data_IF_645801642129
#
_entry.id   IF_645801642129
#
_cell.length_a   1.000
_cell.length_b   1.000
_cell.length_c   1.000
_cell.angle_alpha   90.00
_cell.angle_beta   90.00
_cell.angle_gamma   90.00
#
_symmetry.space_group_name_H-M   'P 1'
#
loop_
_entity.id
_entity.type
_entity.pdbx_description
1 polymer ?
#
# COMPACT_ATOMS: atom_id res chain seq x y z
N UNK A 1 55.28 0.99 25.88
CA UNK A 1 53.71 0.43 26.55
C UNK A 1 52.59 0.27 25.86
N UNK A 2 51.87 -0.56 25.97
CA UNK A 2 50.92 -1.59 25.17
C UNK A 2 49.16 -0.64 25.62
N UNK A 3 48.69 0.09 25.26
CA UNK A 3 47.46 0.23 25.60
C UNK A 3 46.54 0.05 24.85
N UNK A 4 46.18 -1.30 24.88
CA UNK A 4 45.10 -1.73 24.13
C UNK A 4 43.19 -1.08 24.64
N UNK A 5 42.22 -1.01 24.55
CA UNK A 5 41.30 -0.45 24.81
C UNK A 5 40.10 -0.75 23.87
N UNK A 6 39.48 -1.29 23.00
CA UNK A 6 38.48 -2.30 23.32
C UNK A 6 37.56 -1.24 23.72
N UNK A 7 36.49 -1.42 22.61
CA UNK A 7 34.99 -1.57 22.84
C UNK A 7 34.34 -1.30 21.67
N UNK A 8 34.37 -2.11 20.76
CA UNK A 8 33.83 -2.33 19.48
C UNK A 8 32.08 -2.51 20.16
N UNK A 9 31.52 -1.57 20.52
CA UNK A 9 29.51 -2.17 20.57
C UNK A 9 29.30 -1.80 18.97
N UNK A 10 29.76 -2.88 18.27
CA UNK A 10 28.39 -3.47 17.58
C UNK A 10 27.20 -3.49 18.12
N UNK A 11 26.41 -2.50 18.68
CA UNK A 11 25.01 -2.48 18.71
C UNK A 11 24.52 -2.73 17.29
N UNK A 12 24.67 -4.39 17.55
CA UNK A 12 23.52 -4.94 16.30
C UNK A 12 22.53 -3.91 15.96
N UNK A 13 22.34 -2.75 15.11
CA UNK A 13 21.19 -2.45 14.54
C UNK A 13 20.77 -3.65 13.69
N UNK A 14 19.97 -4.73 14.50
CA UNK A 14 18.92 -4.93 13.91
C UNK A 14 18.13 -3.89 14.06
N UNK A 15 17.94 -2.66 13.11
CA UNK A 15 16.58 -2.41 12.14
C UNK A 15 16.45 -3.61 11.88
N UNK A 16 15.29 -3.98 12.15
CA UNK A 16 14.39 -4.59 11.64
C UNK A 16 14.19 -3.46 10.32
N UNK A 17 14.36 -3.55 9.58
CA UNK A 17 14.24 -2.59 8.08
C UNK A 17 12.63 -3.59 7.98
N UNK A 18 11.50 -2.61 8.87
CA UNK A 18 9.91 -3.10 8.99
C UNK A 18 10.17 -3.03 6.95
N UNK A 19 10.07 -4.46 6.46
CA UNK A 19 10.08 -4.85 5.39
C UNK A 19 9.46 -3.89 4.49
N UNK A 20 9.65 -3.01 3.93
CA UNK A 20 8.98 -2.07 2.67
C UNK A 20 7.95 -3.17 2.71
N UNK A 21 7.05 -2.88 2.97
CA UNK A 21 5.69 -3.77 2.39
C UNK A 21 5.66 -3.56 0.97
N UNK A 22 6.59 -4.01 0.26
CA UNK A 22 6.65 -4.75 -1.21
C UNK A 22 5.75 -6.11 -0.95
N UNK A 23 4.24 -5.81 -0.80
CA UNK A 23 3.20 -6.23 -1.23
C UNK A 23 3.55 -6.93 -2.70
N UNK A 24 4.07 -8.47 -2.60
CA UNK A 24 4.30 -9.15 -4.32
C UNK A 24 3.51 -8.84 -4.83
N UNK A 25 4.07 -7.63 -5.43
CA UNK A 25 3.26 -7.29 -6.82
C UNK A 25 3.91 -8.17 -8.06
N UNK A 26 3.17 -9.21 -7.89
CA UNK A 26 3.89 -10.52 -9.19
C UNK A 26 3.34 -9.02 -10.46
N UNK A 27 3.86 -8.63 -11.04
CA UNK A 27 3.23 -8.05 -12.22
C UNK A 27 2.15 -8.96 -12.87
N UNK A 28 0.54 -8.98 -12.81
CA UNK A 28 0.01 -9.32 -13.70
C UNK A 28 -0.03 -9.14 -15.13
N UNK A 29 -0.20 -10.09 -16.13
CA UNK A 29 0.03 -9.87 -17.15
C UNK A 29 -1.61 -8.76 -17.62
N UNK A 30 -2.99 -9.47 -17.34
CA UNK A 30 -4.06 -8.56 -17.72
C UNK A 30 -3.97 -6.99 -17.96
N UNK A 31 -4.02 -6.33 -18.93
CA UNK A 31 -3.78 -4.81 -18.92
C UNK A 31 -4.74 -4.09 -18.40
N UNK A 32 -5.79 -4.98 -17.72
CA UNK A 32 -7.02 -4.63 -16.96
C UNK A 32 -6.88 -4.47 -15.36
N UNK A 33 -5.43 -5.13 -14.93
CA UNK A 33 -6.06 -5.65 -13.85
C UNK A 33 -4.51 -4.69 -13.44
N UNK A 34 -4.64 -4.49 -11.87
CA UNK A 34 -3.75 -4.13 -10.96
C UNK A 34 -2.40 -5.10 -11.04
N UNK A 35 -1.45 -4.85 -10.28
CA UNK A 35 -0.39 -5.83 -10.27
C UNK A 35 -0.36 -6.83 -9.69
N UNK A 36 -0.98 -7.12 -8.88
CA UNK A 36 -1.91 -8.25 -7.90
C UNK A 36 -2.89 -9.34 -8.49
N UNK A 37 -3.71 -8.53 -10.00
CA UNK A 37 -4.58 -9.11 -10.47
C UNK A 37 -6.03 -8.74 -10.13
N UNK A 38 -6.11 -7.83 -9.59
CA UNK A 38 -7.19 -7.40 -9.01
C UNK A 38 -7.84 -6.30 -10.09
N UNK A 39 -9.72 -6.61 -9.64
CA UNK A 39 -9.95 -5.44 -11.10
C UNK A 39 -10.48 -3.94 -10.92
N UNK A 40 -10.29 -3.00 -11.39
CA UNK A 40 -10.83 -1.71 -11.18
C UNK A 40 -12.57 -1.11 -10.84
N UNK A 41 -12.20 -0.98 -9.38
CA UNK A 41 -13.65 -0.47 -9.17
C UNK A 41 -13.58 1.29 -9.05
N UNK A 42 -14.78 1.83 -10.03
CA UNK A 42 -14.51 3.49 -9.95
C UNK A 42 -15.18 3.68 -8.36
N UNK A 43 -14.87 5.03 -8.38
CA UNK A 43 -15.07 5.66 -7.08
C UNK A 43 -14.84 7.25 -6.51
N UNK A 44 -14.72 7.61 -5.75
CA UNK A 44 -14.31 9.02 -5.77
C UNK A 44 -12.82 9.61 -5.18
N UNK A 45 -12.04 7.87 -5.46
CA UNK A 45 -10.61 8.07 -5.39
C UNK A 45 -10.04 8.69 -6.98
N UNK A 46 -8.89 9.86 -6.99
CA UNK A 46 -7.87 10.09 -8.23
C UNK A 46 -6.83 9.14 -8.36
N UNK A 47 -6.51 9.31 -9.69
CA UNK A 47 -4.96 8.74 -9.95
C UNK A 47 -4.00 10.05 -8.98
N UNK A 48 -3.52 9.15 -8.74
CA UNK A 48 -2.17 9.90 -8.41
C UNK A 48 -0.95 9.07 -8.11
N UNK A 49 -0.19 9.92 -8.95
CA UNK A 49 0.98 9.25 -9.55
C UNK A 49 2.40 8.51 -8.15
N UNK A 50 3.03 7.82 -8.43
CA UNK A 50 3.85 7.02 -7.20
C UNK A 50 4.79 6.32 -7.55
N UNK A 51 5.80 6.43 -7.13
CA UNK A 51 7.08 5.42 -7.08
C UNK A 51 7.23 4.22 -6.02
N UNK A 52 7.44 4.77 -4.80
CA UNK A 52 7.10 4.24 -3.96
C UNK A 52 6.02 4.12 -3.31
N UNK A 53 5.64 3.37 -1.90
CA UNK A 53 5.07 2.95 -0.94
C UNK A 53 4.78 4.24 -0.24
N UNK A 54 5.54 5.33 -0.01
CA UNK A 54 5.79 6.37 0.91
C UNK A 54 4.98 7.70 0.34
N UNK A 55 5.07 7.72 -1.25
CA UNK A 55 4.60 8.68 -1.78
C UNK A 55 3.04 8.95 -1.60
N UNK A 56 2.52 7.74 -0.80
CA UNK A 56 1.01 7.39 -1.11
C UNK A 56 0.65 7.57 0.27
N UNK A 57 1.36 8.17 1.52
CA UNK A 57 1.04 8.35 3.04
C UNK A 57 0.09 9.49 3.00
N UNK A 58 0.04 10.52 2.32
CA UNK A 58 -1.16 11.31 2.27
C UNK A 58 -2.44 11.40 1.74
N UNK A 59 -2.66 9.59 1.59
CA UNK A 59 -3.92 9.31 0.87
C UNK A 59 -4.34 8.14 1.96
N UNK A 60 -6.25 7.95 1.49
CA UNK A 60 -6.94 7.64 2.77
C UNK A 60 -7.69 6.45 1.43
N UNK A 61 -8.29 5.56 1.86
CA UNK A 61 -9.91 5.16 1.50
C UNK A 61 -10.86 5.54 0.28
N UNK A 62 -10.78 5.61 -0.91
CA UNK A 62 -12.28 6.35 -1.37
C UNK A 62 -13.66 6.34 -0.43
N UNK A 63 -14.19 7.45 -0.33
CA UNK A 63 -15.68 7.46 0.65
C UNK A 63 -16.47 6.08 0.48
N UNK A 64 -16.66 5.76 -0.91
CA UNK A 64 -17.24 4.40 -1.01
C UNK A 64 -16.94 3.18 -0.66
N UNK A 65 -15.60 3.39 0.06
CA UNK A 65 -14.92 2.32 0.32
C UNK A 65 -14.79 2.11 2.09
N UNK A 66 -15.25 3.40 2.53
CA UNK A 66 -14.67 3.37 4.02
C UNK A 66 -15.67 2.77 5.12
N UNK A 67 -17.08 2.23 4.50
CA UNK A 67 -17.54 1.14 5.25
C UNK A 67 -17.82 -0.31 4.81
N UNK A 68 -16.74 -1.25 4.73
CA UNK A 68 -17.13 -2.38 4.08
C UNK A 68 -18.11 -3.11 4.62
N UNK A 69 -19.17 -3.85 3.60
CA UNK A 69 -19.85 -4.89 4.16
C UNK A 69 -19.29 -5.83 4.61
N UNK A 70 -20.34 -7.01 5.29
CA UNK A 70 -20.17 -8.11 5.56
C UNK A 70 -19.33 -9.11 4.51
N UNK A 71 -19.48 -9.07 3.12
CA UNK A 71 -18.88 -9.94 2.58
C UNK A 71 -17.71 -8.94 1.37
N UNK A 72 -16.97 -8.15 2.30
CA UNK A 72 -16.18 -7.01 1.77
C UNK A 72 -14.87 -6.71 2.99
N UNK A 73 -13.53 -7.11 2.28
CA UNK A 73 -12.10 -6.81 3.55
C UNK A 73 -11.69 -6.22 2.89
N UNK A 74 -10.86 -5.46 3.16
CA UNK A 74 -9.94 -4.63 2.91
C UNK A 74 -8.57 -5.35 3.21
N UNK A 75 -7.19 -5.72 1.91
CA UNK A 75 -6.28 -6.48 2.01
C UNK A 75 -5.09 -5.68 3.56
N UNK A 76 -4.54 -6.37 3.43
CA UNK A 76 -3.40 -5.72 4.24
C UNK A 76 -2.97 -4.39 4.60
N UNK A 77 -2.44 -3.96 3.15
CA UNK A 77 -2.00 -2.64 2.66
C UNK A 77 -3.49 -1.70 2.66
N UNK A 78 -3.11 -0.50 3.24
CA UNK A 78 -3.88 0.61 2.97
C UNK A 78 -3.39 1.08 1.81
N UNK A 79 -3.67 2.80 1.00
CA UNK A 79 -3.07 3.32 0.10
C UNK A 79 -1.94 2.84 -0.01
N UNK A 80 -1.12 2.18 -0.86
CA UNK A 80 0.14 1.90 -1.49
C UNK A 80 0.60 2.48 -2.88
N UNK A 81 1.69 2.23 -3.19
CA UNK A 81 1.78 2.51 -4.85
C UNK A 81 1.87 0.83 -5.33
N UNK A 82 0.91 1.08 -6.12
CA UNK A 82 1.08 0.18 -7.34
C UNK A 82 2.15 0.07 -8.46
N UNK A 83 3.17 -0.57 -8.48
CA UNK A 83 4.34 -0.81 -9.80
C UNK A 83 3.46 -0.65 -10.93
N UNK A 84 3.10 -1.48 -11.25
CA UNK A 84 2.49 -1.71 -12.95
C UNK A 84 1.83 -0.68 -12.76
N UNK A 85 0.77 0.09 -11.99
CA UNK A 85 0.32 1.23 -12.36
C UNK A 85 1.00 2.42 -12.72
N UNK A 86 1.87 2.50 -11.52
CA UNK A 86 2.28 3.59 -10.83
C UNK A 86 1.64 5.08 -10.12
N UNK A 87 0.80 4.41 -9.42
CA UNK A 87 -0.29 5.11 -8.75
C UNK A 87 -0.82 4.65 -7.46
N UNK A 88 -1.53 5.56 -6.53
CA UNK A 88 -1.48 5.46 -5.04
C UNK A 88 -3.20 4.49 -5.30
N UNK A 89 -2.94 3.30 -5.10
CA UNK A 89 -3.93 2.29 -4.76
C UNK A 89 -4.60 1.59 -3.62
N UNK A 90 -5.27 1.53 -3.27
CA UNK A 90 -6.36 0.57 -2.27
C UNK A 90 -7.20 -0.78 -2.55
N UNK A 91 -6.77 -1.98 -2.37
CA UNK A 91 -7.11 -3.22 -2.77
C UNK A 91 -8.44 -3.71 -1.88
N UNK A 92 -9.08 -4.23 -2.01
CA UNK A 92 -10.08 -4.98 -1.20
C UNK A 92 -10.51 -6.55 -1.84
N UNK A 93 -10.51 -7.40 -0.71
CA UNK A 93 -12.16 -8.60 -1.42
C UNK A 93 -13.30 -7.96 -1.42
N UNK A 94 -13.66 -8.64 -2.41
CA UNK A 94 -15.31 -8.50 -2.37
C UNK A 94 -15.74 -9.44 -3.38
N UNK A 95 -16.82 -10.16 -2.36
CA UNK A 95 -17.99 -10.99 -3.02
C UNK A 95 -16.81 -12.42 -3.69
N UNK A 96 -15.71 -12.90 -3.16
CA UNK A 96 -14.76 -14.18 -3.67
C UNK A 96 -13.72 -13.16 -5.02
N UNK A 97 -13.73 -11.89 -5.34
CA UNK A 97 -12.80 -11.25 -6.16
C UNK A 97 -11.96 -10.36 -5.63
N UNK A 98 -10.98 -9.62 -6.36
CA UNK A 98 -9.64 -9.19 -6.04
C UNK A 98 -10.34 -7.81 -6.22
N UNK A 99 -10.38 -6.36 -5.87
CA UNK A 99 -10.86 -5.26 -6.25
C UNK A 99 -9.59 -4.01 -6.23
N UNK A 100 -9.25 -3.50 -6.68
CA UNK A 100 -8.86 -1.80 -6.40
C UNK A 100 -9.13 -0.87 -6.89
N UNK A 101 -9.32 0.26 -6.12
CA UNK A 101 -9.71 1.40 -6.83
C UNK A 101 -8.38 2.69 -6.37
N UNK A 102 -8.50 3.89 -7.00
CA UNK A 102 -7.66 4.61 -6.47
C UNK A 102 -7.74 5.41 -5.47
N UNK A 103 -6.62 6.14 -4.36
CA UNK A 103 -7.07 6.76 -3.45
C UNK A 103 -7.32 8.27 -3.66
N UNK A 104 -8.26 8.45 -2.39
CA UNK A 104 -8.29 10.26 -2.06
C UNK A 104 -7.49 10.65 -1.30
N UNK A 105 -7.11 11.85 -1.37
CA UNK A 105 -6.16 12.87 -0.42
C UNK A 105 -6.86 12.53 0.78
N UNK A 106 -6.19 12.33 2.07
CA UNK A 106 -5.97 12.63 3.24
C UNK A 106 -7.33 14.18 3.94
N UNK A 107 -6.45 15.25 3.05
CA UNK A 107 -7.05 16.27 3.20
C UNK A 107 -8.68 16.52 3.59
N UNK A 108 -9.34 16.77 4.35
CA UNK A 108 -10.95 16.86 5.37
C UNK A 108 -11.11 15.60 4.99
N UNK A 109 -10.72 14.62 5.12
CA UNK A 109 -11.10 12.68 4.95
C UNK A 109 -11.73 12.75 6.19
N UNK A 110 -13.16 12.02 5.89
CA UNK A 110 -13.66 11.48 7.14
C UNK A 110 -14.75 10.47 6.37
N UNK A 111 -15.02 9.49 6.87
CA UNK A 111 -16.18 8.37 6.91
C UNK A 111 -17.20 8.82 7.12
N UNK A 112 -18.33 9.68 6.60
CA UNK A 112 -19.54 9.82 6.41
C UNK A 112 -20.44 8.62 6.79
#
# INVERSE_FOLDING_TARGET
MWSLLILVVTLCFTHSSFGSSTSHCKSSDDPNTDCIGAYFVQTDGKIQQCIEHKDCYDYREPILWCRPNPEQKWMKDGCHCDLKLHSCIINRQSYGRLEYTHCRSAFNWYCP
#
